data_IF_480621014562
#
_entry.id   IF_480621014562
#
_cell.length_a   1.000
_cell.length_b   1.000
_cell.length_c   1.000
_cell.angle_alpha   90.00
_cell.angle_beta   90.00
_cell.angle_gamma   90.00
#
_symmetry.space_group_name_H-M   'P 1'
#
loop_
_entity.id
_entity.type
_entity.pdbx_description
1 polymer ?
#
# COMPACT_ATOMS: atom_id res chain seq x y z
N UNK A 1 3.35 -5.93 -18.51
CA UNK A 1 2.15 -6.50 -17.64
C UNK A 1 0.94 -5.75 -18.12
N UNK A 2 -0.26 -6.87 -18.76
CA UNK A 2 -1.45 -6.04 -19.14
C UNK A 2 -2.35 -6.19 -18.10
N UNK A 3 -2.87 -5.21 -17.86
CA UNK A 3 -4.02 -5.70 -16.53
C UNK A 3 -5.58 -5.43 -17.09
N UNK A 4 -6.24 -6.70 -16.49
CA UNK A 4 -7.84 -6.85 -16.73
C UNK A 4 -8.76 -6.15 -15.80
N UNK A 5 -9.48 -5.87 -15.91
CA UNK A 5 -10.89 -6.22 -15.00
C UNK A 5 -10.98 -7.20 -14.28
N UNK A 6 -11.10 -7.04 -12.96
CA UNK A 6 -11.18 -8.03 -11.70
C UNK A 6 -9.80 -7.91 -11.66
N UNK A 7 -8.86 -7.94 -12.02
CA UNK A 7 -7.43 -7.96 -11.60
C UNK A 7 -7.32 -7.07 -9.90
N UNK A 8 -6.25 -8.05 -9.01
CA UNK A 8 -6.67 -7.05 -7.45
C UNK A 8 -5.37 -6.87 -7.77
N UNK A 9 -4.95 -5.50 -7.45
CA UNK A 9 -3.56 -4.43 -6.43
C UNK A 9 -4.02 -4.91 -4.70
N UNK A 10 -3.14 -4.44 -4.20
CA UNK A 10 -2.75 -3.33 -2.84
C UNK A 10 -2.36 -2.64 -2.58
N UNK A 11 -2.69 -1.34 -1.75
CA UNK A 11 -2.12 -0.36 -1.37
C UNK A 11 -0.43 -0.47 -0.50
N UNK A 12 0.14 -0.30 -0.89
CA UNK A 12 1.62 -0.32 -0.03
C UNK A 12 2.14 1.04 0.81
N UNK A 13 2.20 1.01 2.07
CA UNK A 13 2.43 1.66 3.05
C UNK A 13 3.65 1.46 3.44
N UNK A 14 4.42 2.62 4.18
CA UNK A 14 5.55 2.85 4.78
C UNK A 14 5.45 2.12 6.48
N UNK A 15 6.47 1.15 6.39
CA UNK A 15 6.64 1.10 7.81
C UNK A 15 7.59 1.40 8.33
N UNK A 16 7.68 1.23 10.09
CA UNK A 16 8.56 1.53 10.58
C UNK A 16 8.67 0.17 12.03
N UNK A 17 10.30 0.39 12.15
CA UNK A 17 10.18 -0.01 13.60
C UNK A 17 9.95 0.50 14.71
N UNK A 18 9.50 -0.36 15.98
CA UNK A 18 8.67 0.50 17.28
C UNK A 18 9.29 -0.38 18.17
N UNK A 19 10.13 -0.08 18.64
CA UNK A 19 10.50 -0.47 20.40
C UNK A 19 9.81 -0.59 21.27
N UNK A 20 9.52 -1.84 22.08
CA UNK A 20 8.79 -2.05 23.02
C UNK A 20 9.39 -2.44 23.92
N UNK A 21 9.18 -1.13 25.26
CA UNK A 21 10.28 -1.40 26.17
C UNK A 21 10.42 -1.91 27.01
N UNK A 22 9.24 -3.33 27.19
CA UNK A 22 9.49 -4.64 27.98
C UNK A 22 10.14 -5.86 27.35
N UNK A 23 10.21 -6.00 25.89
CA UNK A 23 10.37 -7.19 25.63
C UNK A 23 11.89 -6.96 25.14
N UNK A 24 12.77 -5.93 24.87
CA UNK A 24 14.03 -6.07 23.68
C UNK A 24 13.82 -6.28 22.54
N UNK A 25 12.64 -5.99 21.73
CA UNK A 25 12.06 -6.77 20.66
C UNK A 25 11.25 -5.59 20.00
N UNK A 26 11.68 -5.32 19.03
CA UNK A 26 10.94 -4.47 17.88
C UNK A 26 9.55 -4.92 16.97
N UNK A 27 9.04 -3.96 16.91
CA UNK A 27 7.73 -4.52 16.04
C UNK A 27 7.73 -3.68 15.05
N UNK A 28 6.96 -3.85 13.97
CA UNK A 28 6.56 -3.24 12.41
C UNK A 28 5.25 -2.43 12.90
N UNK A 29 5.40 -0.72 12.64
CA UNK A 29 3.75 -0.25 12.41
C UNK A 29 3.80 0.44 11.24
N UNK A 30 2.70 0.71 11.13
CA UNK A 30 2.52 1.70 9.76
C UNK A 30 3.09 3.34 10.15
N UNK A 31 4.00 3.62 9.36
CA UNK A 31 4.42 5.01 9.53
C UNK A 31 3.10 6.15 9.67
N UNK A 32 2.25 6.05 8.19
CA UNK A 32 1.10 6.86 8.73
C UNK A 32 0.41 7.24 9.47
N UNK A 33 0.06 5.93 10.79
CA UNK A 33 -0.73 6.31 11.53
C UNK A 33 -0.01 5.27 12.83
N UNK A 34 1.03 4.66 12.78
CA UNK A 34 1.67 4.55 13.63
C UNK A 34 0.28 3.11 14.61
N UNK A 35 -0.17 2.27 13.88
CA UNK A 35 -0.77 1.55 13.86
C UNK A 35 0.15 0.20 13.93
N UNK A 36 0.41 -1.15 14.89
CA UNK A 36 1.00 -1.75 14.63
C UNK A 36 0.52 -2.86 13.97
N UNK A 37 1.42 -3.44 12.89
CA UNK A 37 1.51 -3.84 11.85
C UNK A 37 0.78 -5.72 11.94
N UNK A 38 1.64 -6.10 12.97
CA UNK A 38 0.96 -7.43 13.62
C UNK A 38 2.18 -8.24 13.56
N UNK A 39 3.50 -7.90 13.33
CA UNK A 39 4.36 -8.77 13.15
C UNK A 39 5.59 -7.86 13.76
N UNK A 40 6.91 -8.79 14.09
CA UNK A 40 8.13 -8.24 14.71
C UNK A 40 8.63 -7.70 13.35
N UNK A 41 9.37 -6.32 13.92
CA UNK A 41 10.76 -5.97 12.33
C UNK A 41 11.76 -6.53 12.28
N UNK A 42 11.98 -7.19 10.82
CA UNK A 42 12.82 -8.17 10.61
C UNK A 42 13.73 -7.17 9.40
N UNK A 43 13.90 -6.11 9.42
CA UNK A 43 15.35 -5.26 8.48
C UNK A 43 15.75 -4.88 9.59
N UNK A 44 16.79 -4.95 8.74
CA UNK A 44 18.45 -3.63 9.42
C UNK A 44 18.52 -2.43 9.20
N UNK A 45 17.17 -1.95 8.83
CA UNK A 45 17.30 -1.06 8.70
C UNK A 45 15.61 -0.29 9.81
N UNK A 46 15.63 1.34 10.57
CA UNK A 46 14.75 1.26 11.26
C UNK A 46 13.31 1.56 10.22
N UNK A 47 13.25 1.50 8.88
CA UNK A 47 12.06 1.97 8.23
C UNK A 47 12.27 1.62 7.11
N UNK A 48 10.87 0.84 6.45
CA UNK A 48 11.08 0.09 5.52
C UNK A 48 9.69 1.18 4.33
N UNK A 49 10.52 1.73 3.05
CA UNK A 49 9.69 2.24 2.27
C UNK A 49 8.46 1.81 1.57
N UNK A 50 7.27 2.28 1.45
CA UNK A 50 6.17 1.71 0.69
C UNK A 50 6.56 0.94 -0.34
N UNK A 51 7.71 1.15 -1.17
CA UNK A 51 7.88 0.52 -2.36
C UNK A 51 8.66 -1.11 -2.18
N UNK A 52 8.91 -1.69 -0.84
CA UNK A 52 9.22 -2.49 -0.36
C UNK A 52 8.56 -3.01 0.37
N UNK A 53 7.31 -2.65 0.63
CA UNK A 53 5.96 -3.52 1.79
C UNK A 53 5.60 -4.83 1.65
N UNK A 54 5.90 -5.41 2.05
CA UNK A 54 5.54 -7.21 1.72
C UNK A 54 3.88 -7.26 1.79
N UNK A 55 3.21 -8.07 0.44
CA UNK A 55 1.34 -7.86 0.22
C UNK A 55 1.21 -8.15 1.82
N UNK A 56 1.52 -9.11 2.59
CA UNK A 56 1.07 -9.76 3.73
C UNK A 56 1.02 -8.61 5.00
N UNK A 57 1.55 -7.44 4.50
CA UNK A 57 1.20 -6.05 5.61
C UNK A 57 0.07 -5.23 4.81
N UNK A 58 -0.46 -5.88 3.85
CA UNK A 58 -0.98 -4.65 3.06
C UNK A 58 -2.78 -4.85 4.06
N UNK A 59 -3.37 -3.60 3.93
CA UNK A 59 -4.57 -3.22 4.85
C UNK A 59 -5.65 -3.04 3.94
N UNK A 60 -5.07 -2.31 2.95
CA UNK A 60 -6.28 -2.20 1.07
C UNK A 60 -6.22 -3.06 0.11
N UNK A 61 -6.33 -3.61 -0.42
CA UNK A 61 -6.84 -4.29 -1.35
C UNK A 61 -7.66 -3.74 -2.54
N UNK A 62 -7.33 -3.65 -3.59
CA UNK A 62 -8.14 -2.49 -5.03
C UNK A 62 -8.87 -3.39 -5.71
N UNK A 63 -9.65 -3.52 -6.31
CA UNK A 63 -10.22 -4.63 -7.41
C UNK A 63 -10.14 -3.18 -8.77
N UNK A 64 -10.05 -3.78 -10.01
CA UNK A 64 -10.20 -3.07 -11.08
C UNK A 64 -11.54 -3.41 -11.32
N UNK A 65 -12.44 -2.23 -11.67
CA UNK A 65 -13.22 -2.26 -12.21
C UNK A 65 -14.09 -1.78 -13.76
N UNK A 66 -12.66 -0.99 -13.93
CA UNK A 66 -12.95 -0.57 -15.48
C UNK A 66 -11.59 -0.51 -15.96
N UNK A 67 -11.13 -0.37 -17.16
CA UNK A 67 -10.06 -0.70 -17.69
C UNK A 67 -10.72 0.40 -19.48
N UNK A 68 -9.81 1.57 -19.47
CA UNK A 68 -10.10 2.12 -20.62
C UNK A 68 -9.07 3.15 -21.64
N UNK A 69 -8.69 3.01 -22.58
CA UNK A 69 -7.44 3.98 -23.14
C UNK A 69 -8.28 4.93 -23.61
N UNK A 70 -7.71 6.36 -23.29
CA UNK A 70 -8.48 7.46 -23.95
C UNK A 70 -7.08 8.19 -24.18
N UNK A 71 -6.86 9.33 -24.97
CA UNK A 71 -5.91 10.72 -25.44
C UNK A 71 -5.95 11.25 -23.84
N UNK A 72 -4.44 11.75 -24.09
CA UNK A 72 -4.82 12.70 -22.61
C UNK A 72 -5.15 14.18 -22.78
N UNK A 73 -5.51 14.52 -23.75
CA UNK A 73 -6.09 15.80 -24.40
C UNK A 73 -7.75 15.52 -24.34
N UNK A 74 -8.28 14.27 -24.14
CA UNK A 74 -9.94 13.98 -24.08
C UNK A 74 -9.83 13.76 -22.79
N UNK A 75 -8.73 13.24 -21.75
CA UNK A 75 -9.10 12.73 -20.16
C UNK A 75 -9.79 14.34 -19.60
N UNK A 76 -11.32 14.03 -19.25
CA UNK A 76 -11.67 15.21 -18.25
C UNK A 76 -10.97 15.59 -16.94
N UNK A 77 -10.95 16.77 -16.65
CA UNK A 77 -10.82 17.02 -15.50
C UNK A 77 -11.46 16.58 -14.15
N UNK A 78 -12.74 16.04 -14.18
CA UNK A 78 -13.76 15.31 -13.37
C UNK A 78 -13.32 13.79 -13.06
N UNK A 79 -13.43 13.81 -12.25
CA UNK A 79 -13.20 11.99 -11.69
C UNK A 79 -14.81 11.55 -11.87
N UNK A 80 -15.80 12.24 -11.86
CA UNK A 80 -17.02 11.33 -12.65
C UNK A 80 -16.88 10.92 -14.07
N UNK A 81 -15.72 11.08 -14.88
CA UNK A 81 -15.92 10.36 -16.31
C UNK A 81 -15.22 9.29 -16.12
N UNK A 82 -14.74 8.69 -14.56
CA UNK A 82 -14.14 7.69 -14.63
C UNK A 82 -15.05 6.29 -14.04
N UNK A 83 -16.52 7.04 -13.85
CA UNK A 83 -17.21 6.40 -13.33
C UNK A 83 -18.67 5.62 -14.53
N UNK A 84 -17.92 6.45 -15.86
CA UNK A 84 -18.98 5.94 -16.96
C UNK A 84 -18.43 4.35 -17.61
#
# INVERSE_FOLDING_TARGET
IIHLVGDRFWVREGLIEYEIDDIQSTRAYYEADLKPAGFHWQWQRDKLPAMFMPKRAARIFLKITNIRVERVQDMGNNWEDCLR
#
